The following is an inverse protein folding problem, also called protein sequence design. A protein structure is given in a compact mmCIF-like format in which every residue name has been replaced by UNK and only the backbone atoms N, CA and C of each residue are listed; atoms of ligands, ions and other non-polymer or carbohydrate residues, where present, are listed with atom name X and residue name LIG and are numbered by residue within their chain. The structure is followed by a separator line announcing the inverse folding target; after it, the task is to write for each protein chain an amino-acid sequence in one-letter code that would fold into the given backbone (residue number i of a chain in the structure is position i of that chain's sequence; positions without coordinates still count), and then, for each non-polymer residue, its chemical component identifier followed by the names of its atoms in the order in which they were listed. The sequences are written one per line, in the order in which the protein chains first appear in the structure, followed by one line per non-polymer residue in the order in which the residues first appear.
data_IF_441736443831
#
_entry.id   IF_441736443831
#
_cell.length_a   1.000
_cell.length_b   1.000
_cell.length_c   1.000
_cell.angle_alpha   90.00
_cell.angle_beta   90.00
_cell.angle_gamma   90.00
#
_symmetry.space_group_name_H-M   'P 1'
#
loop_
_entity.id
_entity.type
_entity.pdbx_description
1 polymer ?
#
# COMPACT_ATOMS: atom_id res chain seq x y z
N UNK A 1 0.26 30.16 20.97
CA UNK A 1 0.44 28.48 20.67
C UNK A 1 -0.04 27.98 19.25
N UNK A 2 1.33 27.44 18.79
CA UNK A 2 1.19 27.02 17.72
C UNK A 2 0.11 25.76 17.42
N UNK A 3 -0.93 25.92 16.52
CA UNK A 3 -1.82 25.18 16.52
C UNK A 3 -1.06 23.48 15.61
N UNK A 4 -1.77 22.41 16.70
CA UNK A 4 -0.97 21.61 15.95
C UNK A 4 -1.32 21.61 15.05
N UNK A 5 -0.52 20.70 13.53
CA UNK A 5 -0.54 20.97 12.42
C UNK A 5 -1.93 20.58 11.43
N UNK A 6 -2.96 20.99 12.08
CA UNK A 6 -4.64 20.23 11.50
C UNK A 6 -4.30 19.61 10.17
N UNK A 7 -3.67 19.83 9.02
CA UNK A 7 -3.59 19.55 7.97
C UNK A 7 -2.73 18.27 7.96
N UNK A 8 -1.65 17.81 9.05
CA UNK A 8 -0.89 16.93 8.85
C UNK A 8 -1.81 15.23 9.69
N UNK A 9 -3.09 16.11 10.60
CA UNK A 9 -3.92 14.86 10.97
C UNK A 9 -4.93 14.92 10.06
N UNK A 10 -5.28 15.80 9.73
CA UNK A 10 -6.62 15.93 8.33
C UNK A 10 -6.27 14.60 7.40
N UNK A 11 -5.26 14.79 6.58
CA UNK A 11 -4.17 13.80 5.47
C UNK A 11 -4.00 12.71 6.29
N UNK A 12 -3.52 12.44 7.64
CA UNK A 12 -3.40 11.55 8.20
C UNK A 12 -4.80 10.57 8.39
N UNK A 13 -5.61 11.29 8.68
CA UNK A 13 -7.18 9.88 9.04
C UNK A 13 -7.53 9.91 8.08
N UNK A 14 -7.57 10.94 6.78
CA UNK A 14 -8.29 10.66 5.31
C UNK A 14 -7.77 9.14 4.85
N UNK A 15 -6.25 9.10 4.80
CA UNK A 15 -5.16 8.16 4.19
C UNK A 15 -5.91 6.74 5.22
N UNK A 16 -5.75 6.78 6.48
CA UNK A 16 -6.41 5.74 7.78
C UNK A 16 -7.47 5.28 7.07
N UNK A 17 -8.51 6.18 6.84
CA UNK A 17 -10.15 6.01 6.29
C UNK A 17 -10.58 5.33 4.77
N UNK A 18 -9.22 5.25 3.84
CA UNK A 18 -9.49 5.31 2.54
C UNK A 18 -8.95 4.00 2.46
N UNK A 19 -7.56 3.51 3.29
CA UNK A 19 -6.56 2.17 3.84
C UNK A 19 -7.89 1.82 4.21
N UNK A 20 -8.44 2.12 5.41
CA UNK A 20 -9.26 0.74 6.19
C UNK A 20 -10.63 0.43 5.17
N UNK A 21 -10.98 1.28 4.15
CA UNK A 21 -12.36 1.01 3.30
C UNK A 21 -11.87 0.13 2.06
N UNK A 22 -10.12 0.20 2.03
CA UNK A 22 -9.48 -0.77 0.54
C UNK A 22 -9.72 -2.04 1.24
N UNK A 23 -9.26 -1.82 2.57
CA UNK A 23 -8.78 -3.28 3.28
C UNK A 23 -10.31 -4.23 3.05
N UNK A 24 -11.16 -3.91 3.37
CA UNK A 24 -12.69 -4.34 4.12
C UNK A 24 -13.06 -4.54 2.24
N UNK A 25 -13.40 -4.06 1.55
CA UNK A 25 -13.59 -3.90 -0.14
C UNK A 25 -12.97 -5.34 -0.56
N UNK A 26 -11.78 -5.65 -0.50
CA UNK A 26 -11.16 -6.46 -0.69
C UNK A 26 -11.44 -7.80 0.15
N UNK A 27 -11.31 -7.59 1.69
CA UNK A 27 -12.15 -9.01 2.22
C UNK A 27 -12.98 -9.01 1.82
N UNK A 28 -14.29 -8.35 2.05
CA UNK A 28 -15.62 -9.04 1.18
C UNK A 28 -15.38 -9.44 0.10
N UNK A 29 -14.74 -8.86 -1.12
CA UNK A 29 -14.83 -9.57 -2.48
C UNK A 29 -14.03 -11.07 -2.43
N UNK A 30 -12.62 -11.15 -1.64
CA UNK A 30 -11.96 -12.46 -1.42
C UNK A 30 -13.09 -13.27 -1.05
N UNK A 31 -13.75 -13.08 0.22
CA UNK A 31 -14.70 -13.69 0.33
C UNK A 31 -16.01 -14.70 -0.45
N UNK A 32 -15.92 -13.88 -1.37
CA UNK A 32 -16.88 -14.67 -2.67
C UNK A 32 -16.50 -15.51 -3.87
N UNK A 33 -15.07 -15.10 -3.59
CA UNK A 33 -14.55 -16.25 -5.03
C UNK A 33 -14.07 -17.12 -4.94
N UNK A 34 -13.61 -18.16 -5.54
CA UNK A 34 -13.28 -19.89 -5.22
C UNK A 34 -11.98 -19.22 -5.67
N UNK A 35 -10.89 -20.25 -4.68
CA UNK A 35 -9.47 -20.44 -4.67
C UNK A 35 -9.19 -18.63 -4.31
N UNK A 36 -9.84 -17.70 -3.71
CA UNK A 36 -9.59 -16.78 -3.17
C UNK A 36 -7.88 -16.50 -2.33
N UNK A 37 -7.14 -17.48 -1.68
CA UNK A 37 -6.04 -17.61 -1.19
C UNK A 37 -4.83 -17.52 -2.68
N UNK A 38 -5.09 -18.57 -3.02
CA UNK A 38 -4.16 -18.21 -4.53
C UNK A 38 -3.98 -17.30 -5.31
N UNK A 39 -5.32 -16.94 -5.61
CA UNK A 39 -5.31 -15.45 -6.44
C UNK A 39 -4.74 -14.11 -5.63
N UNK A 40 -5.27 -14.21 -4.18
CA UNK A 40 -4.40 -13.34 -3.89
C UNK A 40 -3.20 -13.18 -3.07
N UNK A 41 -2.01 -14.58 -3.23
CA UNK A 41 -0.56 -14.22 -3.75
C UNK A 41 -0.04 -13.93 -4.72
N UNK A 42 -0.81 -13.97 -5.68
CA UNK A 42 -0.34 -13.76 -7.38
C UNK A 42 -0.99 -11.83 -7.15
N UNK A 43 -1.65 -11.83 -6.55
CA UNK A 43 -2.04 -10.17 -6.68
C UNK A 43 -1.55 -9.44 -5.46
N UNK A 44 -1.03 -9.93 -4.56
CA UNK A 44 -0.08 -9.24 -3.93
C UNK A 44 1.40 -8.99 -4.16
N UNK A 45 1.84 -9.85 -5.40
CA UNK A 45 3.25 -9.90 -5.91
C UNK A 45 3.16 -8.69 -6.70
N UNK A 46 1.82 -8.79 -8.01
CA UNK A 46 1.20 -7.54 -8.47
C UNK A 46 1.21 -6.09 -7.64
N UNK A 47 0.71 -6.13 -6.77
CA UNK A 47 0.36 -4.96 -5.99
C UNK A 47 2.22 -4.56 -5.45
N UNK A 48 2.82 -5.47 -5.06
CA UNK A 48 4.25 -4.93 -4.67
C UNK A 48 5.18 -4.55 -6.27
N UNK A 49 5.22 -5.05 -7.13
CA UNK A 49 5.25 -4.69 -8.33
C UNK A 49 4.67 -3.50 -8.74
N UNK A 50 3.83 -3.49 -8.82
CA UNK A 50 2.95 -2.15 -9.06
C UNK A 50 3.22 -1.01 -8.27
N UNK A 51 4.20 -1.17 -7.40
CA UNK A 51 4.04 0.16 -6.29
C UNK A 51 5.85 0.56 -6.54
N UNK A 52 6.51 -0.86 -7.10
CA UNK A 52 7.87 -0.27 -7.40
C UNK A 52 8.26 0.24 -8.91
N UNK A 53 7.25 -0.26 -9.77
CA UNK A 53 7.11 0.36 -10.63
C UNK A 53 6.30 1.73 -11.58
N UNK A 54 6.44 2.58 -9.96
CA UNK A 54 6.06 3.55 -10.11
C UNK A 54 7.46 4.68 -10.68
N UNK A 55 7.34 4.84 -11.84
CA UNK A 55 7.96 5.83 -12.72
C UNK A 55 8.03 7.15 -11.94
N UNK A 56 9.35 7.40 -12.02
CA UNK A 56 9.45 9.34 -12.03
C UNK A 56 9.11 9.52 -13.13
N UNK A 57 8.48 10.87 -13.13
CA UNK A 57 8.07 11.70 -14.40
C UNK A 57 9.42 12.37 -14.49
N UNK A 58 10.34 11.93 -15.67
CA UNK A 58 11.14 12.34 -16.75
C UNK A 58 12.67 12.30 -15.68
N UNK A 59 13.70 12.24 -16.68
CA UNK A 59 14.74 12.30 -16.06
C UNK A 59 15.47 13.42 -14.83
N UNK A 60 15.91 12.28 -13.60
CA UNK A 60 16.22 12.67 -12.19
C UNK A 60 17.52 13.19 -12.53
N UNK A 61 17.90 14.10 -12.52
CA UNK A 61 19.12 15.02 -12.53
C UNK A 61 20.56 15.00 -11.48
N UNK A 62 19.47 14.93 -10.51
CA UNK A 62 20.50 14.26 -9.22
C UNK A 62 20.74 13.19 -8.44
N UNK A 63 21.81 13.06 -8.01
CA UNK A 63 21.67 11.37 -7.10
C UNK A 63 21.13 11.47 -5.94
N UNK A 64 20.89 12.69 -5.46
CA UNK A 64 20.02 12.95 -4.55
C UNK A 64 18.54 12.50 -4.98
N UNK A 65 17.82 13.04 -5.78
CA UNK A 65 16.93 12.87 -6.52
C UNK A 65 16.54 11.12 -6.85
N UNK A 66 17.50 10.23 -7.23
CA UNK A 66 17.72 8.97 -7.59
C UNK A 66 17.55 8.27 -6.06
N UNK A 67 18.09 8.85 -4.99
CA UNK A 67 18.23 7.82 -3.31
C UNK A 67 16.74 8.33 -2.93
N UNK A 68 16.52 9.21 -3.06
CA UNK A 68 15.09 9.70 -2.48
C UNK A 68 14.09 9.14 -3.46
N UNK A 69 13.76 8.57 -4.33
CA UNK A 69 13.18 7.50 -5.22
C UNK A 69 13.22 6.32 -5.48
N UNK A 70 14.65 5.65 -4.94
CA UNK A 70 14.67 4.02 -4.44
C UNK A 70 14.14 4.29 -2.82
N UNK A 71 14.37 5.30 -2.00
CA UNK A 71 13.62 5.32 -0.76
C UNK A 71 11.79 5.22 -0.94
N UNK A 72 11.39 6.04 -1.99
CA UNK A 72 9.80 5.74 -2.24
C UNK A 72 9.73 4.69 -2.37
N UNK A 73 10.37 3.94 -3.51
CA UNK A 73 9.75 2.65 -4.28
C UNK A 73 10.07 1.58 -2.83
N UNK A 74 10.76 1.79 -2.39
CA UNK A 74 11.04 0.95 -0.88
C UNK A 74 10.08 0.59 0.04
N UNK A 75 9.84 2.00 0.15
CA UNK A 75 8.84 2.23 1.71
C UNK A 75 7.75 1.93 0.54
N UNK A 76 6.79 2.06 -0.35
CA UNK A 76 5.75 1.66 -0.99
C UNK A 76 5.60 0.53 -1.37
N UNK A 77 6.51 -0.25 -1.84
CA UNK A 77 6.36 -1.96 -1.84
C UNK A 77 6.67 -2.29 -0.35
N UNK A 78 7.03 -1.66 0.59
CA UNK A 78 6.72 -2.14 2.22
C UNK A 78 5.00 -1.88 2.42
N UNK A 79 4.81 -0.98 2.21
CA UNK A 79 3.38 -0.18 2.55
C UNK A 79 2.78 -1.15 2.02
N UNK A 80 3.10 -1.87 0.56
CA UNK A 80 1.69 -2.73 -0.49
C UNK A 80 1.93 -4.18 0.40
N UNK A 81 3.01 -4.55 0.74
CA UNK A 81 3.01 -6.06 1.66
C UNK A 81 2.18 -5.79 2.98
N UNK A 82 1.89 -4.79 3.64
CA UNK A 82 1.85 -4.53 4.86
C UNK A 82 0.24 -4.69 4.61
N UNK A 83 -0.57 -3.57 3.62
CA UNK A 83 -1.73 -3.66 3.48
C UNK A 83 -2.10 -5.50 2.68
N UNK A 84 -1.16 -6.21 2.22
CA UNK A 84 -1.17 -7.42 1.41
C UNK A 84 -1.55 -8.25 2.99
N UNK A 85 -0.49 -8.04 3.72
CA UNK A 85 -1.13 -8.84 5.25
C UNK A 85 -2.14 -8.55 6.09
N UNK A 86 -2.34 -7.77 5.91
CA UNK A 86 -3.83 -6.81 6.95
C UNK A 86 -5.07 -7.76 6.18
N UNK A 87 -4.93 -7.59 5.06
CA UNK A 87 -6.23 -8.63 4.44
C UNK A 87 -6.33 -9.56 4.00
N UNK A 88 -5.04 -10.09 4.51
CA UNK A 88 -4.75 -11.86 4.75
C UNK A 88 -5.29 -12.44 5.82
N UNK A 89 -5.32 -11.27 6.99
CA UNK A 89 -5.25 -11.67 8.33
C UNK A 89 -6.70 -11.75 8.63
N UNK A 90 -7.75 -10.31 7.63
CA UNK A 90 -9.35 -10.95 7.96
C UNK A 90 -9.41 -12.03 7.07
N UNK A 91 -8.89 -12.89 6.43
CA UNK A 91 -9.34 -13.65 5.95
C UNK A 91 -9.04 -15.60 7.12
N UNK A 92 -7.94 -15.40 7.81
CA UNK A 92 -7.75 -16.01 8.67
C UNK A 92 -6.12 -16.75 7.65
N UNK A 93 -5.73 -16.51 7.02
CA UNK A 93 -5.14 -16.98 5.67
C UNK A 93 -3.80 -16.80 6.60
N UNK A 94 -3.24 -16.51 8.15
CA UNK A 94 -2.17 -16.46 8.82
C UNK A 94 -1.42 -17.78 8.65
N UNK A 95 -0.25 -17.94 8.04
CA UNK A 95 1.01 -19.34 8.14
C UNK A 95 1.35 -19.25 10.01
#
# INVERSE_FOLDING_TARGET
MNLPDNFGLELASRLALHEALLENLYTNLLRKMPDAQERWKGFEELLVQAMGDLQPPRDLQSEEERQWLEQQRATAQMLARQFAARVAAHQGWQE
#
